data_IF_468120884781
#
_entry.id   IF_468120884781
#
_cell.length_a   1.000
_cell.length_b   1.000
_cell.length_c   1.000
_cell.angle_alpha   90.00
_cell.angle_beta   90.00
_cell.angle_gamma   90.00
#
_symmetry.space_group_name_H-M   'P 1'
#
loop_
_entity.id
_entity.type
_entity.pdbx_description
1 polymer ?
#
# COMPACT_ATOMS: atom_id res chain seq x y z
N UNK A 1 24.77 -17.76 -25.14
CA UNK A 1 23.55 -17.92 -26.23
C UNK A 1 22.24 -17.44 -25.95
N UNK A 2 21.52 -16.70 -26.17
CA UNK A 2 20.45 -16.17 -25.90
C UNK A 2 19.40 -17.44 -26.25
N UNK A 3 18.69 -18.25 -24.84
CA UNK A 3 17.71 -19.06 -25.25
C UNK A 3 16.52 -18.46 -25.82
N UNK A 4 16.39 -19.28 -27.10
CA UNK A 4 14.81 -18.94 -27.69
C UNK A 4 13.56 -19.74 -26.68
N UNK A 5 13.62 -19.04 -25.99
CA UNK A 5 12.22 -19.12 -24.94
C UNK A 5 10.87 -18.09 -25.86
N UNK A 6 9.99 -19.05 -26.35
CA UNK A 6 9.07 -18.83 -26.94
C UNK A 6 8.24 -17.02 -27.02
N UNK A 7 8.80 -16.28 -28.02
CA UNK A 7 9.79 -15.42 -28.27
C UNK A 7 8.16 -14.44 -28.12
N UNK A 8 6.96 -14.81 -27.65
CA UNK A 8 5.78 -13.99 -27.51
C UNK A 8 5.22 -13.32 -26.44
N UNK A 9 5.78 -14.16 -25.31
CA UNK A 9 5.54 -13.94 -23.98
C UNK A 9 5.87 -13.26 -22.93
N UNK A 10 7.15 -12.79 -23.55
CA UNK A 10 7.86 -11.84 -21.97
C UNK A 10 8.37 -10.87 -22.55
N UNK A 11 8.04 -9.90 -23.95
CA UNK A 11 8.57 -8.57 -24.19
C UNK A 11 7.22 -8.07 -24.95
N UNK A 12 7.20 -6.71 -23.89
CA UNK A 12 5.94 -6.06 -24.39
C UNK A 12 6.28 -4.49 -24.78
N UNK A 13 5.68 -3.77 -25.12
CA UNK A 13 5.37 -1.99 -25.47
C UNK A 13 4.20 -1.92 -24.53
N UNK A 14 4.86 -0.60 -23.34
CA UNK A 14 3.58 -0.68 -22.98
C UNK A 14 3.05 1.13 -23.00
N UNK A 15 2.43 1.86 -22.51
CA UNK A 15 2.12 2.92 -22.13
C UNK A 15 1.12 3.63 -21.40
N UNK A 16 1.15 4.72 -20.51
CA UNK A 16 0.28 5.35 -19.95
C UNK A 16 -0.12 6.75 -20.40
N UNK A 17 -0.90 7.84 -20.38
CA UNK A 17 -0.91 9.12 -20.66
C UNK A 17 -2.13 9.11 -19.88
N UNK A 18 -2.30 10.50 -19.17
CA UNK A 18 -3.43 10.94 -18.14
C UNK A 18 -3.13 12.36 -18.94
N UNK A 19 -4.24 13.40 -19.41
CA UNK A 19 -3.92 14.74 -19.01
C UNK A 19 -5.64 14.60 -17.93
N UNK A 20 -5.29 15.83 -17.47
CA UNK A 20 -6.34 16.34 -16.31
C UNK A 20 -6.16 17.55 -15.54
N UNK A 21 -7.49 17.78 -15.54
CA UNK A 21 -7.77 19.05 -15.31
C UNK A 21 -8.72 19.50 -13.57
N UNK A 22 -8.15 20.10 -12.93
CA UNK A 22 -8.99 20.15 -11.26
C UNK A 22 -9.20 21.67 -11.04
N UNK A 23 -9.76 21.65 -10.28
CA UNK A 23 -10.49 22.72 -9.37
C UNK A 23 -10.96 22.24 -7.96
N UNK A 24 -10.63 23.51 -7.23
CA UNK A 24 -11.26 23.47 -5.99
C UNK A 24 -11.42 24.80 -5.17
N UNK A 25 -12.25 25.23 -4.33
CA UNK A 25 -13.18 25.87 -3.61
C UNK A 25 -12.92 25.78 -1.91
N UNK A 26 -12.20 26.25 -1.64
CA UNK A 26 -12.28 26.04 0.16
C UNK A 26 -12.22 27.81 0.81
N UNK A 27 -13.36 27.26 1.86
CA UNK A 27 -13.77 28.93 2.24
C UNK A 27 -13.96 28.52 3.57
N UNK A 28 -13.44 29.40 4.61
CA UNK A 28 -13.66 29.44 6.34
C UNK A 28 -14.48 30.55 6.37
N UNK A 29 -15.57 29.94 7.55
CA UNK A 29 -16.49 30.89 7.89
C UNK A 29 -16.89 31.08 9.43
N UNK A 30 -16.45 32.38 9.88
CA UNK A 30 -16.42 32.45 11.50
C UNK A 30 -15.42 31.96 12.11
N UNK A 31 -14.50 31.72 10.96
CA UNK A 31 -12.64 30.82 11.81
C UNK A 31 -13.45 29.68 12.46
N UNK A 32 -14.84 29.04 12.21
CA UNK A 32 -14.80 28.10 12.81
C UNK A 32 -15.11 26.73 12.16
N UNK A 33 -16.23 26.88 10.70
CA UNK A 33 -16.18 26.25 9.93
C UNK A 33 -15.34 26.30 8.70
N UNK A 34 -14.75 25.04 8.03
CA UNK A 34 -14.43 25.11 6.68
C UNK A 34 -14.79 24.32 6.02
N UNK A 35 -15.06 24.73 4.42
CA UNK A 35 -15.62 23.73 3.73
C UNK A 35 -14.45 24.00 2.26
N UNK A 36 -14.82 22.79 1.97
CA UNK A 36 -13.45 22.54 0.78
C UNK A 36 -14.54 21.75 -0.38
N UNK A 37 -14.92 21.69 -1.34
CA UNK A 37 -15.59 20.96 -2.58
C UNK A 37 -14.41 21.42 -3.71
N UNK A 38 -14.16 20.27 -4.52
CA UNK A 38 -13.18 20.05 -5.54
C UNK A 38 -13.98 19.33 -6.52
N UNK A 39 -13.42 19.60 -7.86
CA UNK A 39 -13.19 18.53 -8.80
C UNK A 39 -11.92 17.83 -9.36
N UNK A 40 -11.89 16.94 -10.00
CA UNK A 40 -10.94 16.59 -10.90
C UNK A 40 -11.33 15.91 -12.01
N UNK A 41 -11.18 16.14 -13.40
CA UNK A 41 -11.22 15.33 -14.70
C UNK A 41 -10.14 15.20 -15.00
N UNK A 42 -10.21 13.40 -15.55
CA UNK A 42 -9.17 12.96 -16.20
C UNK A 42 -9.39 12.41 -17.72
N UNK A 43 -8.45 12.67 -18.81
CA UNK A 43 -9.02 11.30 -19.80
C UNK A 43 -7.65 10.59 -19.34
N UNK A 44 -7.76 9.43 -19.11
CA UNK A 44 -6.72 8.44 -19.06
C UNK A 44 -6.98 7.37 -19.98
N UNK A 45 -5.57 7.05 -20.42
CA UNK A 45 -5.25 6.25 -21.98
C UNK A 45 -4.05 5.52 -21.35
N UNK A 46 -4.47 3.79 -21.56
CA UNK A 46 -3.16 2.68 -21.53
C UNK A 46 -3.72 2.33 -22.76
N UNK A 47 -2.02 1.73 -23.02
CA UNK A 47 -2.01 1.10 -24.57
C UNK A 47 -0.84 -0.49 -23.49
N UNK A 48 -1.07 -1.68 -24.37
CA UNK A 48 -0.40 -2.71 -23.83
C UNK A 48 -0.14 -3.42 -25.62
N UNK A 49 1.37 -3.64 -26.07
CA UNK A 49 1.43 -4.55 -27.19
C UNK A 49 2.10 -5.57 -26.97
N UNK A 50 2.14 -6.74 -27.47
CA UNK A 50 3.39 -7.52 -27.62
C UNK A 50 4.32 -7.38 -28.06
N UNK A 51 5.78 -7.50 -28.42
CA UNK A 51 6.89 -7.43 -28.66
C UNK A 51 7.66 -8.42 -29.05
N UNK A 52 7.68 -8.65 -30.23
CA UNK A 52 8.55 -9.91 -30.55
C UNK A 52 10.06 -8.97 -31.29
N UNK A 53 11.30 -8.87 -30.44
CA UNK A 53 12.50 -8.60 -30.32
C UNK A 53 13.08 -9.47 -31.78
N UNK A 54 12.59 -10.38 -32.11
CA UNK A 54 13.21 -11.39 -32.79
C UNK A 54 12.26 -11.60 -34.67
N UNK A 55 11.27 -10.96 -34.59
CA UNK A 55 9.99 -11.13 -35.53
C UNK A 55 10.61 -10.13 -36.92
N UNK A 56 11.33 -10.20 -37.76
CA UNK A 56 11.79 -10.18 -39.07
C UNK A 56 11.04 -10.52 -40.35
N UNK A 57 9.68 -11.30 -40.13
CA UNK A 57 8.99 -11.42 -41.33
C UNK A 57 7.52 -10.74 -41.50
N UNK A 58 7.12 -10.45 -42.42
CA UNK A 58 5.56 -10.25 -42.51
C UNK A 58 4.61 -11.15 -41.76
N UNK A 59 5.05 -12.26 -41.67
CA UNK A 59 3.99 -13.74 -40.73
C UNK A 59 4.91 -13.19 -39.47
N UNK A 60 6.04 -12.83 -39.15
CA UNK A 60 6.10 -12.72 -37.66
C UNK A 60 6.85 -10.83 -37.49
N UNK A 61 6.23 -10.50 -37.76
CA UNK A 61 6.41 -8.92 -37.42
C UNK A 61 6.81 -8.42 -35.75
N UNK A 62 8.09 -7.44 -35.62
CA UNK A 62 8.51 -7.23 -34.16
C UNK A 62 7.37 -6.91 -33.56
N UNK A 63 6.12 -5.96 -34.06
CA UNK A 63 5.14 -5.71 -33.10
C UNK A 63 3.90 -5.72 -34.30
N UNK A 64 2.91 -6.09 -33.76
CA UNK A 64 2.21 -6.71 -34.14
C UNK A 64 0.96 -4.85 -35.43
N UNK A 65 0.80 -5.31 -36.25
CA UNK A 65 -0.15 -4.23 -37.19
C UNK A 65 -1.57 -4.84 -37.00
N UNK A 66 -1.77 -5.78 -36.76
CA UNK A 66 -3.17 -6.19 -37.35
C UNK A 66 -4.16 -4.82 -36.08
N UNK A 67 -5.20 -4.50 -36.56
CA UNK A 67 -5.71 -3.28 -35.98
C UNK A 67 -7.10 -3.46 -34.83
N UNK A 68 -7.14 -4.97 -34.89
CA UNK A 68 -8.03 -5.16 -34.36
C UNK A 68 -7.04 -5.44 -32.42
N UNK A 69 -6.49 -6.59 -32.71
CA UNK A 69 -5.61 -6.68 -31.83
C UNK A 69 -4.52 -5.60 -31.16
N UNK A 70 -4.50 -4.52 -31.71
CA UNK A 70 -3.54 -2.77 -31.15
C UNK A 70 -5.14 -2.46 -30.20
N UNK A 71 -6.04 -2.68 -30.61
CA UNK A 71 -7.52 -1.65 -30.33
C UNK A 71 -7.76 -2.50 -29.27
N UNK A 72 -7.53 -3.96 -29.10
CA UNK A 72 -7.85 -4.72 -27.96
C UNK A 72 -7.06 -4.02 -26.40
N UNK A 73 -5.53 -3.97 -27.05
CA UNK A 73 -4.81 -3.34 -25.81
C UNK A 73 -4.63 -2.13 -25.71
N UNK A 74 -6.01 -1.28 -25.84
CA UNK A 74 -5.47 0.06 -26.16
C UNK A 74 -6.89 0.12 -24.81
N UNK A 75 -6.96 0.53 -23.52
CA UNK A 75 -7.98 1.40 -22.84
C UNK A 75 -8.10 2.80 -22.51
N UNK A 76 -9.29 2.91 -22.61
CA UNK A 76 -9.45 4.86 -22.17
C UNK A 76 -10.67 5.05 -21.57
N UNK A 77 -10.66 6.19 -20.43
CA UNK A 77 -11.52 6.38 -19.83
C UNK A 77 -11.37 7.87 -18.88
N UNK A 78 -12.45 8.62 -19.95
CA UNK A 78 -12.56 9.99 -19.19
C UNK A 78 -13.87 10.07 -17.71
N UNK A 79 -13.21 10.38 -17.10
CA UNK A 79 -13.61 10.17 -15.22
C UNK A 79 -14.03 11.41 -14.56
N UNK A 80 -14.57 12.26 -14.05
CA UNK A 80 -14.60 13.01 -12.82
C UNK A 80 -14.69 12.54 -11.74
N UNK A 81 -13.45 12.84 -10.81
CA UNK A 81 -13.13 12.30 -9.58
C UNK A 81 -13.63 13.77 -8.63
N UNK A 82 -15.12 13.82 -7.84
CA UNK A 82 -15.74 14.70 -7.00
C UNK A 82 -14.68 14.65 -5.48
N UNK A 83 -14.56 15.63 -4.60
CA UNK A 83 -14.31 15.44 -3.32
C UNK A 83 -15.09 16.92 -2.80
N UNK A 84 -15.37 16.57 -1.66
CA UNK A 84 -16.19 17.25 -0.31
C UNK A 84 -15.90 17.19 0.94
N UNK A 85 -15.87 18.07 1.60
CA UNK A 85 -15.39 18.10 2.91
C UNK A 85 -15.66 19.28 3.96
N UNK A 86 -15.90 18.98 4.95
CA UNK A 86 -16.56 19.73 6.25
C UNK A 86 -15.43 19.87 7.51
N UNK A 87 -15.27 20.86 8.12
CA UNK A 87 -14.29 20.64 9.20
C UNK A 87 -15.16 21.72 9.89
N UNK A 88 -15.10 20.85 11.04
CA UNK A 88 -15.27 22.07 12.47
C UNK A 88 -13.96 22.17 13.33
N UNK A 89 -14.03 23.72 14.19
CA UNK A 89 -13.05 23.90 14.62
C UNK A 89 -12.87 24.57 15.68
N UNK A 90 -12.77 24.09 16.58
CA UNK A 90 -12.92 24.80 18.37
C UNK A 90 -11.99 23.97 19.21
N UNK A 91 -12.03 24.31 20.38
CA UNK A 91 -11.34 23.96 21.68
C UNK A 91 -11.74 22.65 22.38
N UNK A 92 -13.05 21.86 21.84
CA UNK A 92 -13.22 20.80 22.77
C UNK A 92 -12.06 19.89 23.49
N UNK A 93 -11.91 19.93 24.76
CA UNK A 93 -11.06 19.48 25.80
C UNK A 93 -9.40 19.38 25.29
N UNK A 94 -9.32 20.88 24.57
CA UNK A 94 -8.15 20.21 23.96
C UNK A 94 -7.98 22.39 23.76
N UNK A 95 -6.42 22.40 23.39
CA UNK A 95 -6.08 24.14 23.35
C UNK A 95 -7.10 23.79 21.34
N UNK A 96 -6.91 23.31 20.38
CA UNK A 96 -7.63 23.38 18.97
C UNK A 96 -8.19 21.80 18.68
N UNK A 97 -9.81 21.63 18.57
CA UNK A 97 -9.83 20.43 17.94
C UNK A 97 -10.02 20.85 16.81
N UNK A 98 -10.41 19.59 16.01
CA UNK A 98 -10.90 19.77 14.80
C UNK A 98 -12.03 18.27 14.37
N UNK A 99 -12.70 18.39 14.41
CA UNK A 99 -14.02 17.41 13.64
C UNK A 99 -13.72 17.43 11.78
N UNK A 100 -13.56 16.89 11.23
CA UNK A 100 -13.38 16.34 9.76
C UNK A 100 -14.51 15.50 8.98
N UNK A 101 -15.29 15.64 8.46
CA UNK A 101 -15.98 14.78 7.43
C UNK A 101 -15.57 15.14 5.66
N UNK A 102 -14.89 13.77 5.09
CA UNK A 102 -14.20 14.21 3.87
C UNK A 102 -15.13 13.00 3.12
N UNK A 103 -15.40 13.45 1.51
CA UNK A 103 -15.76 12.28 0.88
C UNK A 103 -15.23 12.49 -0.37
N UNK A 104 -14.52 11.39 -1.10
CA UNK A 104 -14.04 11.37 -2.46
C UNK A 104 -13.89 10.67 -3.39
N UNK A 105 -13.88 10.66 -4.60
CA UNK A 105 -14.05 9.30 -5.43
C UNK A 105 -12.09 9.39 -5.68
N UNK A 106 -11.67 8.48 -6.02
CA UNK A 106 -10.15 8.35 -6.24
C UNK A 106 -10.44 6.95 -7.34
N UNK A 107 -8.48 6.38 -8.13
CA UNK A 107 -8.70 5.30 -8.77
C UNK A 107 -7.67 4.85 -8.61
N UNK A 108 -7.40 3.47 -8.24
CA UNK A 108 -5.93 2.56 -8.56
C UNK A 108 -6.02 2.15 -10.50
N UNK A 109 -4.59 2.89 -10.96
CA UNK A 109 -4.28 2.45 -12.34
C UNK A 109 -3.55 0.93 -11.77
N UNK A 110 -3.64 0.18 -12.91
CA UNK A 110 -2.37 -0.53 -12.63
C UNK A 110 -1.44 -0.33 -13.45
N UNK A 111 -0.15 -1.34 -13.08
CA UNK A 111 0.82 -1.43 -13.42
C UNK A 111 1.07 -1.40 -14.93
N UNK A 112 1.84 -1.17 -15.68
CA UNK A 112 2.47 -1.21 -17.18
C UNK A 112 2.26 -2.75 -17.42
N UNK A 113 2.81 -3.63 -16.11
CA UNK A 113 3.52 -4.96 -16.26
C UNK A 113 1.88 -6.20 -16.38
N UNK A 114 1.08 -4.94 -15.20
CA UNK A 114 0.13 -6.17 -15.48
C UNK A 114 -1.23 -5.69 -16.39
N UNK A 115 -1.20 -4.94 -17.05
CA UNK A 115 -1.65 -4.76 -18.59
C UNK A 115 -1.27 -5.48 -19.70
N UNK A 116 -0.17 -6.39 -19.46
CA UNK A 116 0.50 -6.99 -20.76
C UNK A 116 0.16 -8.29 -20.46
N UNK A 117 0.02 -9.41 -21.54
CA UNK A 117 -0.11 -11.11 -20.90
C UNK A 117 1.15 -11.73 -21.35
N UNK A 118 2.59 -10.59 -20.80
CA UNK A 118 3.60 -11.16 -20.44
C UNK A 118 3.41 -11.90 -18.90
N UNK A 119 4.21 -12.43 -18.61
CA UNK A 119 4.80 -13.41 -17.63
C UNK A 119 6.20 -13.29 -16.83
N UNK A 120 6.23 -12.78 -15.66
CA UNK A 120 7.55 -12.65 -14.78
C UNK A 120 7.52 -13.98 -13.69
N UNK A 121 9.13 -13.69 -13.30
CA UNK A 121 8.50 -14.74 -11.71
C UNK A 121 9.06 -13.74 -10.98
N UNK A 122 7.91 -13.43 -9.81
CA UNK A 122 8.29 -12.67 -8.60
C UNK A 122 9.81 -12.86 -7.71
N UNK A 123 10.58 -12.40 -8.00
CA UNK A 123 11.44 -12.23 -7.18
C UNK A 123 12.47 -12.74 -5.60
N UNK A 124 10.97 -12.33 -4.59
CA UNK A 124 10.73 -12.97 -3.81
C UNK A 124 10.12 -14.17 -3.03
N UNK A 125 9.54 -14.91 -3.86
CA UNK A 125 8.45 -16.28 -3.87
C UNK A 125 9.01 -16.89 -5.13
N UNK A 126 9.14 -16.33 -5.93
CA UNK A 126 9.83 -17.54 -7.18
C UNK A 126 8.51 -17.90 -8.12
N UNK A 127 7.16 -17.48 -7.55
CA UNK A 127 6.54 -17.57 -8.17
C UNK A 127 5.48 -16.85 -9.59
N UNK A 128 6.12 -17.95 -10.57
CA UNK A 128 5.21 -16.91 -11.81
C UNK A 128 3.65 -16.73 -11.80
N UNK A 129 4.12 -14.88 -12.23
CA UNK A 129 3.04 -14.19 -12.20
C UNK A 129 2.62 -13.71 -13.45
N UNK A 130 1.16 -14.04 -14.35
CA UNK A 130 0.89 -13.11 -15.38
C UNK A 130 0.23 -12.02 -15.39
N UNK A 131 0.58 -11.24 -16.19
CA UNK A 131 -0.32 -9.81 -16.55
C UNK A 131 -1.44 -10.43 -17.45
N UNK A 132 -2.81 -9.41 -17.99
CA UNK A 132 -3.58 -9.77 -18.41
C UNK A 132 -4.35 -8.62 -19.23
N UNK A 133 -3.95 -8.05 -20.00
CA UNK A 133 -4.72 -7.20 -21.27
C UNK A 133 -5.99 -6.66 -20.77
N UNK A 134 -6.56 -7.14 -19.74
CA UNK A 134 -8.14 -6.91 -19.88
C UNK A 134 -8.04 -6.42 -18.36
N UNK A 135 -7.44 -6.19 -18.04
CA UNK A 135 -7.09 -5.22 -16.69
C UNK A 135 -7.84 -3.92 -16.99
N UNK A 136 -8.63 -3.20 -15.79
CA UNK A 136 -8.93 -2.28 -16.07
C UNK A 136 -8.29 -1.22 -14.92
N UNK A 137 -8.66 -0.01 -14.55
CA UNK A 137 -8.82 1.01 -13.22
C UNK A 137 -10.00 0.82 -12.39
N UNK A 138 -9.22 0.11 -11.41
CA UNK A 138 -10.48 -0.03 -10.16
C UNK A 138 -10.85 1.42 -9.48
N UNK A 139 -11.91 1.79 -9.13
CA UNK A 139 -12.47 2.99 -8.57
C UNK A 139 -13.09 3.49 -7.04
N UNK A 140 -12.71 3.81 -6.45
CA UNK A 140 -13.04 3.65 -4.97
C UNK A 140 -13.76 5.52 -4.75
N UNK A 141 -14.54 4.99 -3.65
CA UNK A 141 -15.28 5.71 -2.82
C UNK A 141 -14.85 5.86 -1.74
N UNK A 142 -14.19 7.10 -0.82
CA UNK A 142 -14.23 7.22 0.46
C UNK A 142 -14.86 7.97 0.88
N UNK A 143 -15.16 7.67 2.43
CA UNK A 143 -15.51 8.29 3.56
C UNK A 143 -14.81 8.02 4.43
N UNK A 144 -14.52 9.29 5.45
CA UNK A 144 -13.59 9.62 6.14
C UNK A 144 -14.23 10.71 7.01
N UNK A 145 -14.46 10.06 8.51
CA UNK A 145 -14.97 11.21 9.71
C UNK A 145 -13.88 10.88 10.64
N UNK A 146 -13.21 12.35 10.93
CA UNK A 146 -11.59 12.63 11.45
C UNK A 146 -11.87 13.36 12.66
N UNK A 147 -11.57 12.65 13.55
CA UNK A 147 -11.58 14.37 15.06
C UNK A 147 -9.95 14.30 15.46
N UNK A 148 -9.41 15.31 16.07
CA UNK A 148 -8.16 15.73 16.04
C UNK A 148 -8.24 16.16 17.31
N UNK A 149 -7.15 16.19 18.30
CA UNK A 149 -6.70 17.45 19.46
C UNK A 149 -5.64 17.54 19.55
N UNK A 150 -5.78 18.69 19.74
CA UNK A 150 -4.23 19.49 19.70
C UNK A 150 -3.94 20.26 21.33
N UNK A 151 -2.44 19.69 21.69
CA UNK A 151 -2.99 20.55 23.41
C UNK A 151 -1.46 21.35 22.92
N UNK A 152 -1.70 22.26 24.39
CA UNK A 152 -0.66 23.03 24.03
C UNK A 152 0.67 22.80 24.39
N UNK A 153 1.29 21.44 24.95
CA UNK A 153 2.00 20.85 25.37
C UNK A 153 2.94 20.17 23.70
N UNK A 154 2.32 20.60 22.69
CA UNK A 154 2.60 19.87 21.07
C UNK A 154 1.84 18.03 21.10
N UNK A 155 1.49 17.78 22.18
CA UNK A 155 0.88 16.88 22.50
C UNK A 155 -0.31 17.00 21.26
N UNK A 156 -0.58 15.59 20.57
CA UNK A 156 -1.76 15.45 20.06
C UNK A 156 -2.53 14.09 19.77
N UNK A 157 -4.01 13.74 19.75
CA UNK A 157 -4.94 12.39 19.62
C UNK A 157 -5.25 12.69 18.32
N UNK A 158 -5.20 11.99 17.39
CA UNK A 158 -6.25 11.61 16.48
C UNK A 158 -7.00 10.44 16.18
N UNK A 159 -8.36 10.55 16.23
CA UNK A 159 -9.20 9.12 15.87
C UNK A 159 -9.69 9.27 14.22
N UNK A 160 -9.52 8.45 13.20
CA UNK A 160 -10.45 8.33 12.18
C UNK A 160 -11.35 7.11 11.78
N UNK A 161 -12.56 7.09 11.79
CA UNK A 161 -13.22 6.65 11.00
C UNK A 161 -13.02 6.12 9.52
N UNK A 162 -13.34 5.34 8.70
CA UNK A 162 -13.10 5.06 7.29
C UNK A 162 -13.75 4.10 6.56
N UNK A 163 -14.49 4.21 5.55
CA UNK A 163 -14.86 3.53 4.62
C UNK A 163 -14.49 3.53 3.36
N UNK A 164 -14.16 2.85 2.73
CA UNK A 164 -13.65 2.63 1.43
C UNK A 164 -14.79 1.44 0.57
N UNK A 165 -15.23 1.93 -0.75
CA UNK A 165 -16.13 1.00 -1.57
C UNK A 165 -15.25 1.14 -3.16
N UNK A 166 -14.88 -0.54 -3.64
CA UNK A 166 -13.86 -0.22 -4.42
C UNK A 166 -14.79 -0.96 -5.61
N UNK A 167 -14.60 -0.72 -6.37
CA UNK A 167 -15.01 -1.21 -7.54
C UNK A 167 -13.96 -2.04 -8.36
N UNK A 168 -14.21 -3.00 -9.08
CA UNK A 168 -13.06 -3.56 -10.14
C UNK A 168 -11.95 -3.66 -9.55
N UNK A 169 -12.00 -4.29 -8.19
CA UNK A 169 -10.12 -3.95 -7.65
C UNK A 169 -9.47 -5.49 -7.84
N UNK A 170 -7.91 -4.72 -8.26
CA UNK A 170 -7.06 -5.37 -8.72
C UNK A 170 -6.40 -6.69 -7.65
N UNK A 171 -6.28 -7.74 -8.06
CA UNK A 171 -6.29 -9.09 -7.52
C UNK A 171 -5.49 -9.85 -8.56
N UNK A 172 -4.49 -10.55 -7.19
CA UNK A 172 -4.25 -11.78 -7.73
C UNK A 172 -4.60 -12.99 -7.34
N UNK A 173 -5.45 -14.02 -8.59
CA UNK A 173 -5.65 -15.07 -8.06
C UNK A 173 -4.63 -16.32 -8.45
N UNK A 174 -4.79 -17.63 -8.12
CA UNK A 174 -3.67 -18.39 -8.47
C UNK A 174 -4.73 -19.47 -9.98
N UNK A 175 -3.47 -19.55 -10.75
CA UNK A 175 -4.17 -20.17 -12.01
C UNK A 175 -3.26 -21.71 -11.84
N UNK A 176 -3.74 -22.69 -12.52
CA UNK A 176 -2.90 -23.55 -13.11
C UNK A 176 -1.86 -23.22 -14.02
N UNK A 177 -0.72 -23.75 -13.65
CA UNK A 177 0.48 -23.48 -15.07
C UNK A 177 0.75 -24.73 -15.26
N UNK A 178 1.24 -25.68 -14.67
CA UNK A 178 1.26 -27.33 -14.71
C UNK A 178 0.84 -28.01 -14.17
N UNK A 179 1.22 -29.58 -13.95
CA UNK A 179 0.77 -30.60 -12.97
C UNK A 179 1.40 -29.98 -11.96
N UNK A 180 2.97 -29.53 -11.49
CA UNK A 180 3.19 -29.22 -10.32
C UNK A 180 3.72 -27.57 -10.19
N UNK A 181 3.03 -26.46 -10.92
CA UNK A 181 3.78 -25.32 -11.01
C UNK A 181 2.31 -24.60 -11.03
N UNK A 182 2.19 -23.54 -9.83
CA UNK A 182 1.01 -22.42 -9.79
C UNK A 182 1.78 -21.73 -10.25
N UNK A 183 0.96 -21.03 -10.84
CA UNK A 183 1.32 -19.24 -11.27
C UNK A 183 -0.18 -18.35 -11.01
N UNK A 184 0.14 -17.46 -10.91
CA UNK A 184 -0.68 -16.10 -10.35
C UNK A 184 -1.21 -15.23 -11.42
N UNK A 185 -2.40 -14.90 -11.36
CA UNK A 185 -2.91 -14.05 -12.68
C UNK A 185 -3.39 -12.83 -12.05
N UNK A 186 -3.33 -11.48 -12.54
CA UNK A 186 -4.08 -10.17 -12.04
C UNK A 186 -5.01 -10.30 -13.05
N UNK A 187 -5.96 -10.07 -11.92
CA UNK A 187 -7.42 -9.56 -12.85
C UNK A 187 -8.11 -8.60 -11.90
N UNK A 188 -9.59 -7.97 -12.37
CA UNK A 188 -10.45 -7.16 -11.56
C UNK A 188 -11.05 -8.39 -11.04
N UNK A 189 -11.78 -8.32 -9.72
CA UNK A 189 -12.40 -8.93 -9.23
C UNK A 189 -13.82 -7.87 -9.08
N UNK A 190 -15.15 -8.61 -8.82
CA UNK A 190 -15.94 -7.70 -8.88
C UNK A 190 -16.12 -6.16 -7.77
N UNK A 191 -16.07 -6.41 -6.69
CA UNK A 191 -16.12 -5.51 -5.94
C UNK A 191 -15.47 -5.87 -4.35
N UNK A 192 -14.78 -4.60 -3.59
CA UNK A 192 -14.20 -4.66 -2.36
C UNK A 192 -14.52 -3.54 -1.84
N UNK A 193 -14.65 -3.48 -0.16
CA UNK A 193 -14.54 -3.27 0.73
C UNK A 193 -13.86 -2.94 1.76
N UNK A 194 -13.64 -1.56 2.55
CA UNK A 194 -12.45 -1.63 3.40
C UNK A 194 -13.34 -0.71 4.36
N UNK A 195 -13.25 -1.33 5.65
CA UNK A 195 -14.17 -0.09 6.83
C UNK A 195 -12.85 -0.12 7.73
N UNK A 196 -13.15 0.40 8.87
CA UNK A 196 -12.00 0.50 9.93
C UNK A 196 -11.75 2.23 10.96
N UNK A 197 -11.16 1.77 11.85
CA UNK A 197 -10.91 3.03 12.69
C UNK A 197 -9.53 2.93 12.80
N UNK A 198 -9.00 4.63 12.75
CA UNK A 198 -7.07 4.52 13.12
C UNK A 198 -7.05 5.48 14.33
N UNK A 199 -6.56 4.82 15.44
CA UNK A 199 -5.95 6.26 16.14
C UNK A 199 -4.42 6.21 16.22
N UNK A 200 -4.22 7.78 15.87
CA UNK A 200 -2.75 8.29 16.06
C UNK A 200 -2.53 9.18 17.13
N UNK A 201 -1.30 8.91 18.33
CA UNK A 201 -1.09 9.59 19.41
C UNK A 201 0.11 9.95 19.27
N UNK A 202 0.82 11.33 19.83
CA UNK A 202 1.95 11.57 20.33
C UNK A 202 1.95 12.55 21.53
N UNK A 203 2.69 11.99 22.31
CA UNK A 203 3.03 12.24 23.97
C UNK A 203 4.29 12.36 24.53
N UNK A 204 4.56 14.08 24.73
CA UNK A 204 5.88 14.17 25.75
C UNK A 204 5.46 13.26 27.08
N UNK A 205 6.33 12.82 27.80
CA UNK A 205 6.02 12.08 28.52
C UNK A 205 6.86 12.98 30.25
N UNK A 206 7.46 14.23 29.94
CA UNK A 206 7.21 15.35 30.63
C UNK A 206 6.51 15.54 32.36
N UNK A 207 5.62 15.45 31.97
CA UNK A 207 4.41 15.16 32.91
C UNK A 207 4.57 14.63 34.23
N UNK A 208 5.68 13.48 34.02
CA UNK A 208 6.20 12.24 34.82
C UNK A 208 7.09 12.85 36.01
N UNK A 209 8.00 13.90 35.33
CA UNK A 209 8.69 14.10 35.98
C UNK A 209 10.40 13.70 36.19
N UNK A 210 11.34 13.96 35.86
CA UNK A 210 12.36 13.81 36.21
C UNK A 210 13.68 13.33 35.07
N UNK A 211 13.50 11.57 34.77
CA UNK A 211 14.09 11.17 33.60
C UNK A 211 13.16 11.29 32.49
N UNK A 212 12.08 11.27 32.84
CA UNK A 212 10.58 11.73 31.59
C UNK A 212 10.72 12.56 30.95
N UNK A 213 10.98 13.83 31.67
CA UNK A 213 11.51 15.00 30.77
C UNK A 213 11.88 14.93 29.20
N UNK A 214 12.56 14.17 29.38
CA UNK A 214 13.12 13.56 27.15
C UNK A 214 12.98 12.84 27.04
N UNK A 215 11.56 12.22 27.16
CA UNK A 215 11.22 10.93 26.39
C UNK A 215 9.73 11.36 25.86
N UNK A 216 9.42 10.74 24.52
CA UNK A 216 8.01 11.04 24.05
C UNK A 216 7.66 9.78 23.30
N UNK A 217 6.41 9.39 23.56
CA UNK A 217 5.81 8.36 22.62
C UNK A 217 4.48 8.38 21.46
N UNK A 218 5.32 8.15 20.30
CA UNK A 218 4.12 7.97 19.38
C UNK A 218 3.65 6.69 18.92
N UNK A 219 2.81 6.74 18.61
CA UNK A 219 2.31 5.34 17.90
C UNK A 219 0.84 5.34 16.86
N UNK A 220 0.51 4.92 16.23
CA UNK A 220 -0.69 4.51 15.39
C UNK A 220 -1.13 3.15 15.69
N UNK A 221 -2.48 2.98 15.89
CA UNK A 221 -3.37 1.51 15.66
C UNK A 221 -3.78 1.53 14.15
N UNK A 222 -4.26 0.99 13.47
CA UNK A 222 -5.39 0.85 12.55
C UNK A 222 -6.09 -0.58 12.86
N UNK A 223 -7.55 -0.57 13.22
CA UNK A 223 -8.24 -1.73 13.31
C UNK A 223 -9.23 -1.83 11.99
N UNK A 224 -9.00 -2.92 11.26
CA UNK A 224 -9.64 -2.84 10.16
C UNK A 224 -10.62 -4.35 9.78
N UNK A 225 -11.65 -4.30 8.67
CA UNK A 225 -11.80 -5.32 8.23
C UNK A 225 -12.71 -5.43 6.86
N UNK A 226 -11.95 -5.88 5.87
CA UNK A 226 -11.97 -5.76 4.39
C UNK A 226 -12.80 -7.21 4.18
N UNK A 227 -13.71 -6.85 2.86
CA UNK A 227 -14.09 -7.85 2.27
C UNK A 227 -14.09 -7.75 0.39
N UNK A 228 -13.83 -8.78 -0.16
CA UNK A 228 -14.12 -9.03 -1.54
C UNK A 228 -14.73 -9.98 -2.09
N UNK A 229 -15.14 -9.60 -3.24
CA UNK A 229 -16.05 -10.74 -3.88
C UNK A 229 -15.38 -10.93 -5.34
N UNK A 230 -14.87 -12.00 -5.65
CA UNK A 230 -14.37 -12.38 -6.58
C UNK A 230 -14.41 -12.24 -7.97
N UNK A 231 -16.17 -12.12 -8.47
CA UNK A 231 -16.81 -12.49 -9.16
C UNK A 231 -16.55 -13.36 -10.56
N UNK A 232 -17.03 -13.73 -11.05
CA UNK A 232 -17.38 -14.77 -12.32
C UNK A 232 -15.42 -14.85 -13.29
N UNK A 233 -15.09 -13.47 -13.36
CA UNK A 233 -13.59 -13.19 -14.07
C UNK A 233 -12.45 -14.34 -12.87
N UNK A 234 -12.90 -14.20 -11.29
CA UNK A 234 -12.14 -15.15 -10.90
C UNK A 234 -12.01 -16.41 -11.19
N UNK A 235 -12.62 -17.11 -11.74
CA UNK A 235 -12.87 -18.68 -12.58
C UNK A 235 -12.51 -19.67 -11.22
N UNK A 236 -13.68 -19.94 -10.52
CA UNK A 236 -13.57 -20.92 -9.95
C UNK A 236 -12.54 -20.55 -8.21
N UNK A 237 -12.90 -19.80 -7.89
CA UNK A 237 -11.73 -19.16 -6.56
C UNK A 237 -12.43 -20.40 -5.39
N UNK A 238 -11.41 -20.61 -4.34
CA UNK A 238 -12.15 -21.72 -3.46
C UNK A 238 -12.68 -20.88 -2.66
N UNK A 239 -12.61 -19.57 -2.52
CA UNK A 239 -13.44 -19.04 -1.56
C UNK A 239 -13.29 -17.32 -2.23
N UNK A 240 -14.45 -17.03 -2.92
CA UNK A 240 -15.46 -16.58 -3.85
C UNK A 240 -15.73 -15.20 -2.77
N UNK A 241 -16.11 -14.87 -1.73
CA UNK A 241 -15.62 -13.98 -0.43
C UNK A 241 -15.20 -14.24 0.55
N UNK A 242 -14.10 -13.02 0.16
CA UNK A 242 -12.61 -13.62 1.22
C UNK A 242 -12.54 -11.85 1.53
N UNK A 243 -11.19 -11.85 2.26
CA UNK A 243 -10.68 -10.65 2.46
C UNK A 243 -9.68 -10.28 0.90
N UNK A 244 -9.32 -8.67 1.19
CA UNK A 244 -8.86 -8.09 0.25
C UNK A 244 -7.19 -8.70 0.04
N UNK A 245 -6.33 -9.12 -0.85
CA UNK A 245 -4.86 -8.96 -0.52
C UNK A 245 -4.19 -8.40 -0.44
N UNK A 246 -3.37 -8.54 0.82
CA UNK A 246 -2.24 -7.82 1.72
C UNK A 246 -2.70 -6.93 2.55
N UNK A 247 -4.62 -6.57 2.93
CA UNK A 247 -4.86 -6.00 3.89
C UNK A 247 -4.99 -7.24 5.48
N UNK A 248 -4.35 -6.70 6.30
CA UNK A 248 -4.23 -6.88 7.49
C UNK A 248 -5.76 -6.43 8.86
N UNK A 249 -6.34 -7.29 9.44
CA UNK A 249 -6.81 -6.63 10.26
C UNK A 249 -6.86 -5.41 11.26
N UNK A 250 -5.35 -5.87 11.35
CA UNK A 250 -5.00 -4.66 12.60
C UNK A 250 -3.33 -4.38 12.03
N UNK A 251 -2.81 -3.48 11.60
CA UNK A 251 -1.82 -2.92 11.80
C UNK A 251 -1.16 -1.84 12.76
N UNK A 252 -0.45 -1.78 13.59
CA UNK A 252 0.39 -1.06 15.05
C UNK A 252 1.61 -0.90 14.94
N UNK A 253 1.99 0.40 14.77
CA UNK A 253 3.20 0.92 15.56
C UNK A 253 3.30 1.38 16.21
N UNK A 254 4.73 1.80 17.47
CA UNK A 254 4.58 2.13 18.66
C UNK A 254 6.14 2.51 18.73
N UNK A 255 6.79 4.16 19.07
CA UNK A 255 8.06 4.65 19.42
C UNK A 255 8.11 5.10 20.66
N UNK A 256 8.76 4.35 21.73
CA UNK A 256 9.39 5.39 22.49
C UNK A 256 10.78 6.16 21.93
N UNK A 257 10.62 7.36 22.48
CA UNK A 257 11.81 8.15 21.75
C UNK A 257 12.75 8.99 23.05
N UNK A 258 13.70 9.21 22.72
CA UNK A 258 14.65 10.07 23.65
C UNK A 258 15.37 11.14 23.13
N UNK A 259 15.14 12.45 23.17
CA UNK A 259 15.84 13.41 23.29
C UNK A 259 16.72 13.91 24.35
N UNK A 260 17.88 14.37 24.77
CA UNK A 260 18.73 14.24 25.55
C UNK A 260 18.72 16.46 25.61
N UNK A 261 18.61 16.45 26.66
CA UNK A 261 18.45 18.39 27.05
C UNK A 261 19.41 19.18 26.48
N UNK A 262 20.85 18.37 26.16
CA UNK A 262 21.89 18.98 25.65
C UNK A 262 21.65 18.98 23.73
N UNK A 263 20.64 18.30 23.42
CA UNK A 263 20.46 18.09 22.06
C UNK A 263 21.62 17.13 21.45
N UNK A 264 22.30 16.70 21.87
CA UNK A 264 23.68 15.59 21.48
C UNK A 264 23.72 14.22 21.46
N UNK A 265 22.47 14.07 21.89
CA UNK A 265 21.44 12.15 21.96
C UNK A 265 20.44 12.46 21.49
N UNK A 266 20.24 11.57 20.69
CA UNK A 266 18.67 10.71 20.28
C UNK A 266 18.53 9.45 20.17
N UNK A 267 17.91 8.79 21.06
CA UNK A 267 17.01 7.60 20.95
C UNK A 267 15.89 7.37 20.74
N UNK A 268 15.67 6.30 19.89
CA UNK A 268 14.46 5.85 19.50
C UNK A 268 14.12 4.25 19.69
N UNK A 269 13.30 3.69 20.07
CA UNK A 269 12.62 2.25 20.14
C UNK A 269 11.43 2.02 19.37
N UNK A 270 11.18 1.29 18.57
CA UNK A 270 10.65 1.44 17.36
C UNK A 270 9.86 -0.15 17.26
N UNK A 271 8.66 -0.41 17.74
CA UNK A 271 7.85 -1.52 17.57
C UNK A 271 6.93 -1.76 16.47
N UNK A 272 7.36 -2.72 15.50
CA UNK A 272 5.69 -2.28 14.44
C UNK A 272 5.38 -3.72 14.46
N UNK A 273 4.18 -4.11 14.40
CA UNK A 273 3.34 -4.99 14.10
C UNK A 273 2.25 -5.50 12.95
N UNK A 274 1.98 -6.34 12.27
CA UNK A 274 1.20 -6.63 11.23
C UNK A 274 0.55 -8.13 11.71
N UNK A 275 -0.65 -7.71 11.10
CA UNK A 275 -1.71 -9.41 11.67
C UNK A 275 -1.61 -10.03 10.45
N UNK A 276 -2.25 -11.03 10.39
CA UNK A 276 -2.05 -12.38 9.26
C UNK A 276 -3.08 -11.02 8.24
N UNK A 277 -2.74 -11.65 7.01
CA UNK A 277 -2.78 -11.01 5.55
C UNK A 277 -2.69 -12.23 5.00
N UNK A 278 -4.37 -12.28 3.79
CA UNK A 278 -4.23 -12.38 2.82
C UNK A 278 -3.11 -12.78 1.90
N UNK A 279 -2.47 -13.67 1.29
CA UNK A 279 -0.89 -13.45 0.56
C UNK A 279 -1.90 -13.67 -0.67
N UNK A 280 -2.20 -15.06 -1.21
CA UNK A 280 -2.73 -15.44 -2.53
C UNK A 280 -3.88 -15.92 -2.03
N UNK A 281 -4.85 -15.93 -3.23
CA UNK A 281 -6.28 -16.67 -3.33
C UNK A 281 -6.43 -17.84 -3.89
N UNK A 282 -6.31 -19.26 -3.11
CA UNK A 282 -6.55 -20.58 -3.18
C UNK A 282 -7.84 -20.56 -4.59
N UNK A 283 -7.58 -21.64 -5.49
CA UNK A 283 -8.35 -22.04 -6.77
C UNK A 283 -8.91 -23.74 -7.07
N UNK A 284 -9.80 -23.47 -7.32
CA UNK A 284 -10.43 -25.45 -7.30
C UNK A 284 -10.26 -26.05 -6.06
N UNK A 285 -10.73 -25.54 -5.28
CA UNK A 285 -10.52 -26.14 -3.64
C UNK A 285 -9.27 -26.21 -2.96
N UNK A 286 -8.52 -25.64 -3.46
CA UNK A 286 -7.04 -25.52 -2.91
C UNK A 286 -7.00 -24.39 -1.81
N UNK A 287 -6.38 -24.47 -0.87
CA UNK A 287 -6.52 -23.62 0.33
C UNK A 287 -5.92 -22.08 0.12
N UNK A 288 -6.46 -20.99 0.43
CA UNK A 288 -5.81 -19.68 0.51
C UNK A 288 -4.38 -19.53 1.70
N UNK A 289 -3.09 -18.67 0.99
CA UNK A 289 -2.59 -18.50 1.58
C UNK A 289 -2.34 -17.60 2.26
N UNK A 290 -1.66 -17.54 3.47
CA UNK A 290 -1.87 -16.17 4.54
C UNK A 290 -0.01 -16.12 4.83
N UNK A 291 -0.12 -15.14 4.91
CA UNK A 291 0.97 -14.42 5.23
C UNK A 291 0.75 -13.70 7.20
N UNK A 292 1.50 -14.97 7.53
CA UNK A 292 1.82 -14.47 9.25
C UNK A 292 1.81 -13.07 9.58
N UNK A 293 1.51 -12.88 10.93
CA UNK A 293 1.69 -12.03 11.86
C UNK A 293 3.25 -11.45 11.95
N UNK A 294 3.79 -10.43 11.81
CA UNK A 294 5.31 -10.00 11.85
C UNK A 294 5.52 -9.19 12.81
N UNK A 295 6.34 -9.49 13.32
CA UNK A 295 6.77 -8.53 14.46
C UNK A 295 8.11 -8.09 14.95
N UNK A 296 8.32 -6.80 14.28
CA UNK A 296 9.12 -6.02 14.32
C UNK A 296 10.10 -4.92 15.70
N UNK A 297 10.82 -5.28 16.30
CA UNK A 297 11.50 -4.72 17.55
C UNK A 297 12.93 -4.02 16.99
N UNK A 298 13.12 -2.72 16.11
CA UNK A 298 14.30 -1.53 16.28
C UNK A 298 14.61 -0.76 17.22
N UNK A 299 15.78 -0.89 17.63
CA UNK A 299 16.38 0.63 17.84
C UNK A 299 17.66 1.43 17.02
N UNK A 300 17.47 2.43 17.28
CA UNK A 300 18.40 3.56 16.62
C UNK A 300 18.94 4.69 17.92
N UNK A 301 20.38 4.77 17.47
CA UNK A 301 21.04 6.01 18.61
C UNK A 301 21.60 6.73 17.83
N UNK A 302 21.74 7.83 17.71
CA UNK A 302 22.47 8.97 17.26
C UNK A 302 23.40 10.13 18.40
N UNK A 303 24.74 10.09 17.88
CA UNK A 303 25.15 10.83 19.04
C UNK A 303 25.62 12.07 18.04
N UNK A 304 25.46 13.34 19.01
CA UNK A 304 26.39 14.14 18.01
C UNK A 304 27.66 14.92 18.43
N UNK A 305 28.82 14.30 18.63
CA UNK A 305 29.62 15.14 19.52
C UNK A 305 29.77 16.25 19.24
N UNK A 306 29.96 17.04 17.86
CA UNK A 306 30.06 18.41 17.28
C UNK A 306 28.69 18.24 16.18
N UNK A 307 28.52 19.81 16.11
CA UNK A 307 27.67 20.30 15.10
C UNK A 307 27.88 19.23 13.56
N UNK A 308 29.19 18.84 13.11
CA UNK A 308 30.02 18.47 12.12
C UNK A 308 29.84 16.98 12.11
N UNK A 309 29.67 16.47 13.19
CA UNK A 309 30.17 14.99 13.83
C UNK A 309 28.75 14.34 13.89
N UNK A 310 28.41 13.16 13.31
CA UNK A 310 27.14 12.86 13.55
C UNK A 310 27.18 11.59 13.76
N UNK A 311 27.55 10.54 15.04
CA UNK A 311 27.46 8.61 15.21
C UNK A 311 26.05 8.17 15.08
N UNK A 312 25.74 7.67 14.46
CA UNK A 312 24.89 6.21 14.20
C UNK A 312 25.00 5.00 14.67
N UNK A 313 24.26 4.57 15.50
CA UNK A 313 23.78 2.99 15.53
C UNK A 313 22.38 2.44 15.45
N UNK A 314 22.50 1.27 14.59
CA UNK A 314 21.21 0.59 14.27
C UNK A 314 20.67 -0.44 14.56
N UNK A 315 20.01 -0.96 15.18
CA UNK A 315 20.16 -2.64 15.68
C UNK A 315 18.39 -2.74 15.03
N UNK A 316 18.41 -3.60 13.86
CA UNK A 316 16.74 -4.26 13.58
C UNK A 316 16.70 -5.74 13.81
N UNK A 317 15.25 -5.39 13.78
CA UNK A 317 14.18 -7.35 13.50
C UNK A 317 15.24 -7.54 14.86
N UNK A 318 15.76 -7.05 15.86
CA UNK A 318 15.84 -7.95 17.39
C UNK A 318 15.01 -8.61 17.90
N UNK A 319 13.55 -9.12 17.65
CA UNK A 319 13.05 -10.33 17.84
C UNK A 319 13.26 -11.60 16.94
N UNK A 320 14.39 -11.33 15.81
CA UNK A 320 14.14 -12.52 15.14
C UNK A 320 13.38 -13.07 14.17
N UNK A 321 12.18 -11.96 14.18
CA UNK A 321 10.69 -12.77 13.36
C UNK A 321 10.99 -12.76 12.25
N UNK A 322 10.50 -14.33 11.43
CA UNK A 322 10.70 -14.66 9.87
C UNK A 322 9.49 -13.93 9.30
N UNK A 323 9.16 -13.96 8.17
CA UNK A 323 8.32 -13.63 7.07
C UNK A 323 7.72 -15.39 6.74
N UNK A 324 6.71 -15.24 7.18
CA UNK A 324 6.29 -17.06 6.48
C UNK A 324 4.98 -16.86 6.40
N UNK A 325 4.86 -17.79 4.97
CA UNK A 325 3.58 -17.85 4.18
C UNK A 325 2.77 -19.04 5.06
N UNK A 326 1.45 -19.14 5.17
CA UNK A 326 1.48 -20.68 5.30
C UNK A 326 -0.13 -20.89 4.47
N UNK A 327 -0.26 -22.33 4.15
CA UNK A 327 -1.82 -22.59 3.61
C UNK A 327 -2.00 -23.79 4.39
N UNK A 328 -3.35 -23.86 5.08
CA UNK A 328 -3.69 -24.98 5.88
C UNK A 328 -3.03 -25.31 7.18
N UNK A 329 -1.94 -24.68 8.21
CA UNK A 329 -1.33 -25.23 8.77
C UNK A 329 -0.17 -25.83 8.15
N UNK A 330 0.04 -25.19 7.11
CA UNK A 330 1.15 -25.51 6.50
C UNK A 330 2.61 -24.26 5.77
N UNK A 331 3.79 -24.26 6.49
CA UNK A 331 4.56 -23.05 6.02
C UNK A 331 5.15 -23.40 4.39
N UNK A 332 4.65 -22.92 3.76
CA UNK A 332 4.86 -23.13 2.25
C UNK A 332 5.89 -21.83 1.36
N UNK A 333 6.18 -20.85 2.36
CA UNK A 333 7.33 -20.17 2.13
C UNK A 333 7.71 -19.37 3.13
N UNK A 334 9.35 -19.32 3.70
CA UNK A 334 10.02 -18.71 4.82
C UNK A 334 11.13 -18.07 4.46
N UNK A 335 10.63 -16.66 5.18
CA UNK A 335 12.45 -15.65 4.89
C UNK A 335 12.64 -15.27 6.11
N UNK A 336 14.04 -15.62 6.36
CA UNK A 336 14.69 -14.98 7.54
C UNK A 336 15.80 -13.79 7.34
N UNK A 337 15.10 -12.47 7.72
CA UNK A 337 16.05 -11.75 7.24
C UNK A 337 16.91 -11.36 7.98
N UNK A 338 16.92 -12.15 9.48
CA UNK A 338 17.81 -11.62 10.80
C UNK A 338 17.61 -10.79 11.68
N UNK A 339 18.81 -10.27 12.21
CA UNK A 339 19.07 -8.98 12.63
C UNK A 339 19.81 -8.43 12.47
N UNK A 340 19.68 -7.46 11.93
CA UNK A 340 20.89 -6.47 11.29
C UNK A 340 21.43 -5.35 12.32
N UNK A 341 22.63 -5.27 12.30
CA UNK A 341 23.44 -4.60 12.84
C UNK A 341 24.12 -3.31 12.26
N UNK A 342 23.79 -1.97 12.34
CA UNK A 342 24.81 -0.71 11.54
C UNK A 342 25.14 0.06 12.29
N UNK A 343 26.60 0.76 11.56
CA UNK A 343 26.86 1.87 12.37
C UNK A 343 27.31 2.81 11.28
N UNK A 344 26.78 4.23 11.50
CA UNK A 344 27.95 4.86 10.53
C UNK A 344 28.43 6.44 11.04
N UNK A 345 28.90 6.48 10.68
CA UNK A 345 29.82 7.65 10.81
C UNK A 345 30.15 9.19 9.76
N UNK A 346 29.07 9.82 10.32
CA UNK A 346 28.94 11.18 8.91
C UNK A 346 29.88 12.64 9.73
N UNK A 347 30.71 13.20 8.36
CA UNK A 347 30.90 14.23 8.77
C UNK A 347 30.68 15.40 7.99
N UNK A 348 30.33 16.26 8.28
CA UNK A 348 30.48 17.68 7.45
C UNK A 348 30.71 18.53 6.78
N UNK A 349 31.58 19.02 5.99
CA UNK A 349 32.86 19.71 5.62
C UNK A 349 31.77 20.91 5.86
#
# INVERSE_FOLDING_TARGET
VFDRQGANSNSYIAATMTDAVWGKVDWTWQDTWRFAVGARWEDYRQAAVDWNPYGFSASEPQVTTDVDTLASGVFNEDRVYPSAGITYMGDLWAETFQLRLGYSETAIRPDLREITDSSYIDPITGDLVRGNSGVVPSDIENIDLRAEWYFSSGDNVTVTLFQKDIRNPIEFFEIPASDTTVAREIINAESGQVRGVEIEMLKELAFLGGIFDTLFVQGNLTLQDSELVAGEKANVPTNPVRKLSGASDYVANFMLGYDSRNARHTASMIYNVSGERLYVAGRNGAPDGFEQPFHSLDLTYFWYPSERLTFKAKAQNLLGEKIEIERDGVITFEEDPGTVYSVSLSWAL
#
